data_IF_547275125961
#
_entry.id   IF_547275125961
#
_cell.length_a   1.000
_cell.length_b   1.000
_cell.length_c   1.000
_cell.angle_alpha   90.00
_cell.angle_beta   90.00
_cell.angle_gamma   90.00
#
_symmetry.space_group_name_H-M   'P 1'
#
loop_
_entity.id
_entity.type
_entity.pdbx_description
1 polymer ?
#
# COMPACT_ATOMS: atom_id res chain seq x y z
N UNK A 1 3.37 -19.14 1.01
CA UNK A 1 3.34 -17.89 -0.15
C UNK A 1 4.38 -15.91 0.46
N UNK A 2 4.78 -15.69 -0.72
CA UNK A 2 5.46 -14.78 0.15
C UNK A 2 4.81 -13.43 0.20
N UNK A 3 5.28 -12.40 0.72
CA UNK A 3 4.39 -11.10 1.24
C UNK A 3 3.66 -10.69 0.10
N UNK A 4 3.09 -10.28 -0.09
CA UNK A 4 2.57 -9.36 -1.53
C UNK A 4 3.19 -7.57 -1.35
N UNK A 5 3.85 -7.32 -2.20
CA UNK A 5 4.18 -5.85 -2.62
C UNK A 5 3.72 -5.47 -3.41
N UNK A 6 2.74 -4.01 -2.99
CA UNK A 6 2.21 -3.25 -3.77
C UNK A 6 3.08 -2.20 -4.03
N UNK A 7 3.16 -1.43 -4.99
CA UNK A 7 4.23 -0.05 -5.47
C UNK A 7 2.41 0.82 -5.34
N UNK A 8 2.45 2.09 -4.86
CA UNK A 8 1.52 3.04 -4.59
C UNK A 8 1.87 4.28 -5.28
N UNK A 9 1.48 4.31 -6.32
CA UNK A 9 1.33 5.53 -7.36
C UNK A 9 0.73 6.75 -7.17
N UNK A 10 -0.02 6.44 -6.50
CA UNK A 10 -0.61 7.85 -5.71
C UNK A 10 -0.89 8.96 -6.45
N UNK A 11 -0.24 10.33 -6.38
CA UNK A 11 -0.61 11.32 -7.45
C UNK A 11 0.73 11.86 -8.08
N UNK A 12 1.95 10.57 -7.86
CA UNK A 12 3.19 10.24 -8.28
C UNK A 12 3.32 10.76 -9.74
N UNK A 13 2.35 9.83 -10.93
CA UNK A 13 2.57 10.49 -11.99
C UNK A 13 2.23 11.84 -12.71
N UNK A 14 1.84 12.56 -12.06
CA UNK A 14 1.90 14.34 -11.84
C UNK A 14 0.66 14.42 -13.13
N UNK A 15 -0.44 13.33 -13.36
CA UNK A 15 -1.67 13.99 -14.47
C UNK A 15 -0.75 13.57 -15.72
N UNK A 16 0.37 12.98 -15.95
CA UNK A 16 1.33 12.52 -16.99
C UNK A 16 0.76 11.41 -17.51
N UNK A 17 0.34 10.67 -18.21
CA UNK A 17 -0.32 9.12 -18.54
C UNK A 17 0.94 8.27 -18.48
N UNK A 18 1.97 8.85 -19.15
CA UNK A 18 2.93 8.12 -19.85
C UNK A 18 3.82 7.84 -18.66
N UNK A 19 4.00 8.57 -17.79
CA UNK A 19 4.43 8.16 -16.49
C UNK A 19 3.83 7.22 -15.71
N UNK A 20 2.73 7.35 -15.61
CA UNK A 20 1.96 6.13 -14.94
C UNK A 20 2.27 4.73 -15.99
N UNK A 21 2.61 5.01 -16.80
CA UNK A 21 2.66 3.88 -18.20
C UNK A 21 4.02 3.36 -17.53
N UNK A 22 5.05 4.25 -17.16
CA UNK A 22 6.08 3.98 -17.04
C UNK A 22 6.65 3.84 -15.28
N UNK A 23 5.69 3.72 -14.90
CA UNK A 23 5.89 3.33 -13.11
C UNK A 23 5.53 2.20 -12.95
N UNK A 24 4.46 1.62 -13.98
CA UNK A 24 3.56 0.05 -13.93
C UNK A 24 4.94 -0.60 -14.55
N UNK A 25 5.69 -0.08 -14.99
CA UNK A 25 6.65 -0.82 -15.93
C UNK A 25 8.08 -1.08 -14.55
N UNK A 26 8.27 0.21 -14.20
CA UNK A 26 9.32 0.11 -12.82
C UNK A 26 8.99 -0.64 -11.52
N UNK A 27 7.72 -0.64 -11.70
CA UNK A 27 7.46 -1.81 -10.26
C UNK A 27 7.20 -2.59 -10.46
N UNK A 28 7.03 -3.12 -11.97
CA UNK A 28 7.27 -5.05 -12.30
C UNK A 28 9.05 -5.02 -12.08
N UNK A 29 9.73 -4.03 -12.52
CA UNK A 29 11.27 -4.50 -12.75
C UNK A 29 11.67 -4.31 -11.26
N UNK A 30 11.04 -3.74 -10.51
CA UNK A 30 11.71 -4.03 -9.02
C UNK A 30 11.19 -5.07 -8.22
N UNK A 31 9.97 -5.99 -9.18
CA UNK A 31 9.49 -6.62 -8.65
C UNK A 31 8.25 -6.94 -7.78
N UNK A 32 7.72 -6.16 -7.66
CA UNK A 32 6.37 -5.78 -6.81
C UNK A 32 5.37 -6.78 -7.67
N UNK A 33 4.55 -6.95 -7.00
CA UNK A 33 3.40 -8.35 -7.47
C UNK A 33 2.05 -7.34 -7.80
N UNK A 34 2.06 -6.00 -6.95
CA UNK A 34 0.87 -5.15 -8.26
C UNK A 34 1.60 -3.58 -7.54
N UNK A 35 0.93 -3.36 -8.45
CA UNK A 35 0.93 -1.21 -8.80
C UNK A 35 -0.39 -0.94 -8.59
N UNK A 36 -0.48 0.43 -7.88
CA UNK A 36 -1.94 0.72 -6.95
C UNK A 36 -2.05 1.76 -8.04
N UNK A 37 -3.07 2.78 -7.76
CA UNK A 37 -3.65 3.68 -8.38
C UNK A 37 -4.69 4.63 -7.58
N UNK A 38 -4.53 5.48 -7.82
CA UNK A 38 -5.94 6.22 -6.93
C UNK A 38 -7.00 7.00 -8.03
N UNK A 39 -8.47 6.76 -7.45
CA UNK A 39 -8.89 7.51 -8.67
C UNK A 39 -9.89 8.55 -8.17
N UNK A 40 -9.67 9.63 -8.57
CA UNK A 40 -10.73 10.80 -8.19
C UNK A 40 -11.94 11.09 -9.21
N UNK A 41 -12.92 11.39 -8.18
CA UNK A 41 -14.24 11.75 -8.47
C UNK A 41 -14.15 13.13 -8.90
N UNK A 42 -13.72 13.84 -9.73
CA UNK A 42 -14.49 15.60 -9.86
C UNK A 42 -15.55 15.80 -9.49
N UNK A 43 -16.65 15.26 -9.80
CA UNK A 43 -18.20 15.66 -9.36
C UNK A 43 -17.93 15.61 -7.58
N UNK A 44 -17.23 15.05 -6.81
CA UNK A 44 -17.07 15.32 -5.24
C UNK A 44 -16.10 16.14 -5.05
N UNK A 45 -15.01 16.95 -6.16
CA UNK A 45 -14.49 18.11 -5.65
C UNK A 45 -15.10 19.26 -5.72
N UNK A 46 -15.25 20.23 -4.81
CA UNK A 46 -15.87 21.14 -4.41
C UNK A 46 -15.18 22.51 -6.00
N UNK A 47 -15.85 23.08 -6.50
CA UNK A 47 -15.29 23.65 -7.93
C UNK A 47 -13.83 25.00 -7.63
N UNK A 48 -14.56 25.37 -6.12
CA UNK A 48 -13.62 26.33 -5.23
C UNK A 48 -13.02 25.80 -4.07
N UNK A 49 -12.36 24.72 -4.19
CA UNK A 49 -11.41 24.10 -3.89
C UNK A 49 -10.20 24.65 -4.13
N UNK A 50 -9.27 24.65 -3.02
CA UNK A 50 -7.90 25.29 -3.90
C UNK A 50 -6.95 24.26 -4.60
N UNK A 51 -7.13 22.70 -4.29
CA UNK A 51 -6.55 21.73 -5.01
C UNK A 51 -7.64 21.19 -6.35
N UNK A 52 -8.89 22.00 -6.56
CA UNK A 52 -9.60 21.75 -7.64
C UNK A 52 -8.77 20.89 -9.07
N UNK A 53 -7.72 22.17 -9.79
CA UNK A 53 -6.89 21.98 -11.03
C UNK A 53 -6.06 20.71 -10.75
N UNK A 54 -5.33 20.77 -9.73
CA UNK A 54 -4.49 19.96 -9.11
C UNK A 54 -5.12 18.49 -9.48
N UNK A 55 -6.46 18.11 -8.55
CA UNK A 55 -7.03 16.46 -8.75
C UNK A 55 -7.68 16.80 -9.94
N UNK A 56 -7.79 17.98 -10.94
CA UNK A 56 -8.56 17.96 -12.43
C UNK A 56 -7.25 16.59 -13.40
N UNK A 57 -5.78 17.34 -12.61
CA UNK A 57 -4.60 17.14 -13.72
C UNK A 57 -4.19 15.66 -13.55
N UNK A 58 -4.35 14.93 -12.09
CA UNK A 58 -4.65 13.38 -11.35
C UNK A 58 -5.98 12.55 -12.18
N UNK A 59 -7.07 13.27 -12.38
CA UNK A 59 -8.39 12.55 -13.27
C UNK A 59 -7.68 11.21 -13.78
N UNK A 60 -7.87 10.12 -13.59
CA UNK A 60 -7.96 9.13 -14.57
C UNK A 60 -9.61 8.78 -15.33
N UNK A 61 -9.34 9.02 -16.34
CA UNK A 61 -10.83 8.48 -17.56
C UNK A 61 -11.18 7.09 -17.42
N UNK A 62 -12.37 6.55 -17.75
CA UNK A 62 -12.18 4.84 -18.20
C UNK A 62 -11.29 4.57 -18.96
N UNK A 63 -10.76 5.21 -20.10
CA UNK A 63 -10.10 5.09 -21.34
C UNK A 63 -8.68 4.96 -20.77
N UNK A 64 -8.29 6.11 -19.87
CA UNK A 64 -6.98 5.72 -19.17
C UNK A 64 -6.89 4.87 -18.33
N UNK A 65 -7.60 4.00 -17.61
CA UNK A 65 -8.05 2.92 -16.81
C UNK A 65 -7.75 2.03 -17.73
N UNK A 66 -8.62 1.80 -18.56
CA UNK A 66 -8.30 1.07 -19.74
C UNK A 66 -6.86 0.61 -20.36
N UNK A 67 -6.45 1.80 -20.34
CA UNK A 67 -4.87 1.71 -21.04
C UNK A 67 -4.04 1.25 -19.58
N UNK A 68 -4.20 1.82 -18.65
CA UNK A 68 -2.91 1.58 -17.46
C UNK A 68 -3.49 -0.64 -17.24
N UNK A 69 -4.82 -1.13 -17.63
CA UNK A 69 -4.71 -2.15 -17.23
C UNK A 69 -4.31 -2.92 -18.37
N UNK A 70 -4.30 -2.65 -19.33
CA UNK A 70 -4.04 -3.34 -20.76
C UNK A 70 -2.01 -3.46 -20.64
N UNK A 71 -1.45 -1.96 -20.21
CA UNK A 71 -0.13 -1.98 -20.00
C UNK A 71 0.31 -2.91 -19.11
N UNK A 72 -0.77 -3.23 -17.28
CA UNK A 72 -0.10 -4.04 -16.63
C UNK A 72 0.29 -5.40 -17.31
N UNK A 73 -1.05 -5.91 -17.55
CA UNK A 73 -1.37 -6.94 -18.53
C UNK A 73 0.04 -7.54 -19.55
N UNK A 74 0.31 -6.45 -20.14
CA UNK A 74 1.08 -6.77 -20.82
C UNK A 74 2.58 -6.75 -20.39
N UNK A 75 2.58 -6.50 -19.15
CA UNK A 75 4.04 -6.67 -18.51
C UNK A 75 3.64 -7.25 -17.28
N UNK A 76 2.92 -8.19 -17.20
CA UNK A 76 2.43 -9.17 -16.00
C UNK A 76 2.71 -8.84 -14.42
N UNK A 77 2.38 -7.92 -14.54
CA UNK A 77 1.63 -7.48 -12.94
C UNK A 77 0.14 -6.63 -12.68
N UNK A 78 -0.17 -7.17 -11.52
CA UNK A 78 -1.78 -7.09 -11.13
C UNK A 78 -1.55 -5.30 -10.88
N UNK A 79 -2.88 -5.09 -11.20
CA UNK A 79 -3.16 -3.19 -11.24
C UNK A 79 -4.17 -3.35 -9.97
N UNK A 80 -3.65 -2.54 -9.16
CA UNK A 80 -4.73 -2.46 -8.45
C UNK A 80 -5.71 -0.79 -8.01
N UNK A 81 -6.89 -0.58 -8.01
CA UNK A 81 -6.91 0.82 -7.73
C UNK A 81 -8.07 1.33 -6.62
N UNK A 82 -7.78 2.25 -6.41
CA UNK A 82 -8.43 2.72 -4.69
C UNK A 82 -9.83 3.85 -5.45
N UNK A 83 -11.07 3.39 -5.10
CA UNK A 83 -12.01 4.02 -5.65
C UNK A 83 -12.31 5.52 -4.60
N UNK A 84 -12.91 6.61 -4.56
CA UNK A 84 -13.40 7.72 -3.77
C UNK A 84 -14.89 7.77 -4.14
N UNK A 85 -15.61 7.13 -5.13
CA UNK A 85 -16.92 7.22 -5.27
C UNK A 85 -17.59 5.68 -5.87
N UNK A 86 -18.80 5.41 -5.62
CA UNK A 86 -19.14 4.54 -6.25
C UNK A 86 -18.85 4.40 -7.90
N UNK A 87 -18.88 5.51 -8.35
CA UNK A 87 -18.72 5.99 -10.00
C UNK A 87 -17.62 5.57 -9.98
N UNK A 88 -16.75 5.38 -9.27
CA UNK A 88 -14.68 5.50 -9.57
C UNK A 88 -14.83 3.81 -9.61
N UNK A 89 -15.71 3.05 -8.00
CA UNK A 89 -15.41 1.80 -8.16
C UNK A 89 -16.62 0.97 -9.34
N UNK A 90 -17.51 1.71 -9.92
CA UNK A 90 -17.80 1.12 -11.47
C UNK A 90 -16.81 1.12 -12.50
N UNK A 91 -16.12 2.13 -12.55
CA UNK A 91 -15.10 1.96 -13.74
C UNK A 91 -13.72 1.00 -13.62
N UNK A 92 -13.83 0.74 -12.32
CA UNK A 92 -12.97 -0.38 -11.91
C UNK A 92 -13.45 -1.62 -11.89
N UNK A 93 -14.79 -1.49 -11.87
CA UNK A 93 -15.32 -2.74 -11.94
C UNK A 93 -15.62 -3.31 -13.50
N UNK A 94 -16.13 -2.16 -14.34
CA UNK A 94 -16.07 -2.25 -15.73
C UNK A 94 -15.10 -2.53 -16.12
N UNK A 95 -13.73 -1.90 -16.23
CA UNK A 95 -12.53 -2.60 -16.51
C UNK A 95 -12.19 -4.02 -16.75
N UNK A 96 -13.40 -4.97 -15.58
CA UNK A 96 -12.91 -6.02 -15.80
C UNK A 96 -11.99 -6.47 -14.47
N UNK A 97 -11.82 -5.79 -13.51
CA UNK A 97 -11.13 -6.15 -12.05
C UNK A 97 -12.36 -6.60 -10.97
N UNK A 98 -11.67 -7.23 -10.38
CA UNK A 98 -12.31 -8.34 -9.14
C UNK A 98 -11.98 -7.53 -7.97
N UNK A 99 -10.22 -6.93 -7.84
CA UNK A 99 -9.60 -6.66 -6.23
C UNK A 99 -9.97 -4.75 -6.52
N UNK A 100 -10.41 -4.55 -5.32
CA UNK A 100 -10.29 -3.04 -4.91
C UNK A 100 -9.65 -2.71 -3.47
N UNK A 101 -9.23 -1.48 -3.86
CA UNK A 101 -8.72 -0.74 -2.19
C UNK A 101 -9.73 -0.01 -2.14
N UNK A 102 -9.94 -0.05 -0.20
CA UNK A 102 -10.47 1.35 0.56
C UNK A 102 -9.72 1.41 1.50
N UNK A 103 -9.29 3.23 0.98
CA UNK A 103 -8.44 4.06 1.41
C UNK A 103 -9.24 4.26 3.29
N UNK A 104 -8.34 4.45 3.57
CA UNK A 104 -8.65 5.21 5.10
C UNK A 104 -9.19 6.20 5.28
N UNK A 105 -9.28 7.34 4.45
CA UNK A 105 -10.27 8.02 4.57
C UNK A 105 -11.89 7.39 4.08
N UNK A 106 -12.07 6.25 3.60
CA UNK A 106 -13.18 5.92 3.17
C UNK A 106 -13.49 4.80 3.92
N UNK A 107 -13.43 4.29 4.67
CA UNK A 107 -13.72 3.04 5.39
C UNK A 107 -14.66 3.45 6.19
N UNK A 108 -15.97 4.86 6.68
CA UNK A 108 -16.76 4.70 6.58
C UNK A 108 -18.05 5.33 5.38
N UNK A 109 -17.65 5.35 4.30
CA UNK A 109 -18.43 5.90 2.95
C UNK A 109 -19.44 4.37 2.75
N UNK A 110 -20.62 3.93 3.66
CA UNK A 110 -21.66 2.93 3.56
C UNK A 110 -21.91 2.42 2.23
N UNK A 111 -22.32 4.02 1.24
CA UNK A 111 -22.30 3.83 -0.54
C UNK A 111 -21.38 3.15 -0.90
N UNK A 112 -20.63 3.54 -1.48
CA UNK A 112 -18.95 2.78 -1.52
C UNK A 112 -18.64 1.13 -1.05
N UNK A 113 -19.07 0.96 0.39
CA UNK A 113 -19.01 -0.09 1.07
C UNK A 113 -19.41 -1.68 0.27
N UNK A 114 -20.96 -0.87 0.33
CA UNK A 114 -22.25 -1.57 -0.34
C UNK A 114 -21.78 -1.97 -1.90
N UNK A 115 -21.42 -1.01 -2.69
CA UNK A 115 -21.29 -1.45 -3.93
C UNK A 115 -20.33 -2.11 -4.30
N UNK A 116 -19.01 -2.12 -3.45
CA UNK A 116 -17.41 -3.01 -3.70
C UNK A 116 -18.27 -4.52 -2.89
N UNK A 117 -19.07 -4.75 -1.90
CA UNK A 117 -19.46 -5.96 -1.21
C UNK A 117 -20.16 -6.75 -2.02
N UNK A 118 -20.90 -6.01 -3.07
CA UNK A 118 -21.55 -6.56 -4.16
C UNK A 118 -21.25 -7.29 -5.51
N UNK A 119 -19.68 -6.42 -5.72
CA UNK A 119 -18.94 -6.61 -6.88
C UNK A 119 -17.73 -7.21 -7.26
N UNK A 120 -17.23 -7.12 -5.87
CA UNK A 120 -15.56 -7.24 -5.69
C UNK A 120 -15.60 -8.48 -4.68
N UNK A 121 -14.13 -9.42 -5.63
CA UNK A 121 -13.85 -10.60 -4.79
C UNK A 121 -13.33 -10.51 -3.59
N UNK A 122 -11.74 -9.25 -3.94
CA UNK A 122 -11.03 -9.22 -3.24
C UNK A 122 -10.97 -7.63 -2.70
N UNK A 123 -10.89 -7.66 -1.39
CA UNK A 123 -10.76 -6.21 -0.71
C UNK A 123 -9.57 -5.96 0.01
N UNK A 124 -8.81 -5.10 -0.40
CA UNK A 124 -7.79 -4.18 1.06
C UNK A 124 -8.47 -3.10 1.04
N UNK A 125 -8.11 -3.45 2.51
CA UNK A 125 -8.79 -2.19 3.57
C UNK A 125 -7.80 -1.63 4.09
N UNK A 126 -7.48 -0.25 4.26
CA UNK A 126 -6.63 0.67 5.53
C UNK A 126 -7.44 0.73 6.66
N UNK A 127 -6.78 1.16 7.96
CA UNK A 127 -6.92 0.77 8.77
C UNK A 127 -6.84 2.51 9.57
N UNK A 128 -5.74 3.30 8.59
CA UNK A 128 -5.49 4.20 9.95
C UNK A 128 -6.79 4.93 10.02
N UNK A 129 -6.35 6.20 10.68
CA UNK A 129 -7.71 6.59 11.52
C UNK A 129 -8.86 6.24 12.56
N UNK A 130 -8.75 5.07 11.88
CA UNK A 130 -10.03 4.16 12.53
C UNK A 130 -10.01 3.55 13.75
N UNK A 131 -10.79 3.67 14.65
CA UNK A 131 -11.32 3.18 16.09
C UNK A 131 -11.68 1.53 15.28
N UNK A 132 -11.26 0.87 16.84
CA UNK A 132 -11.67 -0.83 16.63
C UNK A 132 -13.30 -1.34 16.30
N UNK A 133 -13.75 -0.82 16.49
CA UNK A 133 -15.22 -0.57 16.30
C UNK A 133 -15.70 -0.55 14.48
N UNK A 134 -15.02 0.61 14.35
CA UNK A 134 -15.33 1.03 12.34
C UNK A 134 -14.74 -0.04 11.67
N UNK A 135 -13.60 -0.76 12.03
CA UNK A 135 -12.71 -1.37 11.74
C UNK A 135 -13.92 -3.22 11.18
N UNK A 136 -14.17 -3.13 12.58
CA UNK A 136 -15.36 -4.59 12.76
C UNK A 136 -16.43 -3.96 11.71
N UNK A 137 -17.09 -3.03 12.04
CA UNK A 137 -18.64 -2.56 11.13
C UNK A 137 -18.48 -2.55 9.54
N UNK A 138 -17.10 -2.32 8.42
CA UNK A 138 -16.42 -2.62 7.77
C UNK A 138 -16.22 -4.19 7.56
N UNK A 139 -15.81 -4.63 8.66
CA UNK A 139 -15.62 -6.11 8.26
C UNK A 139 -17.32 -7.07 7.66
N UNK A 140 -18.12 -6.81 8.83
CA UNK A 140 -19.35 -7.00 8.76
C UNK A 140 -20.10 -6.81 7.59
N UNK A 141 -19.93 -5.74 6.89
CA UNK A 141 -20.43 -5.16 5.82
C UNK A 141 -20.05 -5.85 4.69
N UNK A 142 -18.52 -6.04 5.01
CA UNK A 142 -17.62 -6.82 3.60
C UNK A 142 -18.40 -8.24 4.04
N UNK A 143 -19.31 -8.71 4.02
CA UNK A 143 -19.53 -9.70 4.40
C UNK A 143 -19.61 -10.71 2.51
N UNK A 144 -19.64 -10.32 1.61
CA UNK A 144 -19.37 -11.30 0.07
C UNK A 144 -18.34 -11.42 -0.32
N UNK A 145 -17.06 -10.76 -0.08
CA UNK A 145 -15.54 -10.67 -0.64
C UNK A 145 -15.70 -11.87 -0.28
N UNK A 146 -14.51 -12.92 -1.34
CA UNK A 146 -13.68 -14.54 -0.75
C UNK A 146 -12.73 -13.88 -0.39
N UNK A 147 -12.03 -12.59 0.34
CA UNK A 147 -10.92 -12.35 0.28
C UNK A 147 -10.94 -10.80 0.81
N UNK A 148 -10.95 -10.74 2.56
CA UNK A 148 -10.22 -9.37 2.98
C UNK A 148 -8.97 -9.19 3.18
N UNK A 149 -8.23 -8.24 3.11
CA UNK A 149 -7.05 -7.66 3.23
C UNK A 149 -7.10 -6.47 4.28
N UNK A 150 -6.92 -6.77 5.51
CA UNK A 150 -6.37 -5.78 6.23
C UNK A 150 -5.29 -5.16 6.14
N UNK A 151 -5.05 -3.66 5.92
CA UNK A 151 -3.84 -3.02 6.20
C UNK A 151 -3.91 -2.29 7.32
N UNK A 152 -2.80 -2.28 8.41
CA UNK A 152 -2.26 -1.67 9.53
C UNK A 152 -1.89 0.27 8.46
N UNK A 153 -2.34 1.00 8.99
CA UNK A 153 -1.86 2.02 8.30
C UNK A 153 -1.77 3.33 9.19
N UNK A 154 -0.80 4.16 9.36
CA UNK A 154 -1.27 5.44 9.57
C UNK A 154 -0.78 6.71 8.96
N UNK A 155 -2.22 7.29 8.54
CA UNK A 155 -2.69 7.95 7.89
C UNK A 155 -1.60 9.41 8.32
N UNK A 156 -0.63 9.88 8.49
CA UNK A 156 -0.20 11.04 8.85
C UNK A 156 0.68 10.98 7.68
N UNK A 157 0.82 12.52 7.06
CA UNK A 157 2.25 12.41 5.76
C UNK A 157 3.36 13.09 6.49
N UNK A 158 4.15 12.75 6.32
CA UNK A 158 5.65 13.64 6.18
C UNK A 158 5.92 15.04 6.20
N UNK A 159 4.73 15.84 5.36
CA UNK A 159 4.38 16.78 5.07
C UNK A 159 3.00 17.68 5.28
N UNK A 160 2.87 19.12 5.40
CA UNK A 160 1.29 19.37 5.05
C UNK A 160 0.60 20.80 5.89
N UNK A 161 0.08 21.29 5.13
CA UNK A 161 0.12 22.45 5.31
C UNK A 161 -0.67 22.75 7.15
N UNK A 162 -1.55 21.50 7.34
CA UNK A 162 -2.44 21.32 8.05
C UNK A 162 -1.84 21.19 9.15
N UNK A 163 -0.33 19.75 8.95
CA UNK A 163 -0.04 19.52 10.21
C UNK A 163 1.39 20.77 10.92
N UNK A 164 1.52 21.64 9.84
CA UNK A 164 2.26 22.54 9.96
C UNK A 164 1.92 23.55 11.07
N UNK A 165 0.60 24.06 10.57
CA UNK A 165 -0.26 24.84 11.29
C UNK A 165 -0.98 24.97 12.96
N UNK A 166 -0.98 23.03 13.05
CA UNK A 166 -1.06 22.30 14.58
C UNK A 166 0.04 22.37 15.11
N UNK A 167 1.71 22.81 14.54
CA UNK A 167 2.93 22.97 15.32
C UNK A 167 3.57 20.87 15.24
N UNK A 168 2.89 20.62 14.42
CA UNK A 168 2.97 18.83 14.49
C UNK A 168 4.19 18.55 14.01
N UNK A 169 5.20 17.50 13.40
CA UNK A 169 6.15 17.13 12.66
C UNK A 169 5.71 15.96 12.26
N UNK A 170 6.37 15.82 10.77
CA UNK A 170 6.37 14.56 9.68
C UNK A 170 6.50 13.48 10.50
N UNK A 171 5.70 12.32 10.34
CA UNK A 171 5.29 11.13 10.32
C UNK A 171 6.64 10.54 10.70
N UNK A 172 7.33 9.71 11.85
CA UNK A 172 8.46 9.76 12.03
C UNK A 172 8.14 8.36 12.41
N UNK A 173 9.36 7.52 13.16
CA UNK A 173 8.94 5.69 12.91
C UNK A 173 8.76 5.52 14.46
N UNK A 174 8.85 6.39 15.28
CA UNK A 174 7.38 6.50 16.56
C UNK A 174 6.63 6.23 16.16
N UNK A 175 5.51 7.02 15.76
CA UNK A 175 4.54 7.34 15.27
C UNK A 175 3.80 6.05 14.63
N UNK A 176 4.67 5.20 13.89
CA UNK A 176 3.87 3.64 13.25
C UNK A 176 3.18 2.86 13.96
N UNK A 177 3.50 2.51 15.39
CA UNK A 177 3.00 1.28 16.31
C UNK A 177 2.90 0.50 15.36
N UNK A 178 3.74 -0.23 15.22
CA UNK A 178 3.85 -1.31 14.72
C UNK A 178 3.11 -2.32 15.59
N UNK A 179 2.95 -2.44 16.60
CA UNK A 179 2.34 -3.37 17.43
C UNK A 179 1.29 -3.82 17.52
N UNK A 180 0.29 -2.50 16.72
CA UNK A 180 -1.26 -2.85 16.64
C UNK A 180 -1.53 -3.69 15.35
N UNK A 181 -0.06 -3.71 14.35
CA UNK A 181 -0.36 -4.76 13.00
C UNK A 181 -0.35 -5.93 14.05
N UNK A 182 0.22 -6.09 14.99
CA UNK A 182 0.47 -7.69 15.73
C UNK A 182 -1.40 -7.49 16.05
N UNK A 183 -1.87 -6.30 16.88
CA UNK A 183 -2.89 -6.61 17.38
C UNK A 183 -4.17 -7.11 16.49
N UNK A 184 -4.31 -6.33 15.08
CA UNK A 184 -4.95 -6.49 13.85
C UNK A 184 -5.14 -8.28 14.10
N UNK A 185 -3.82 -8.65 13.94
CA UNK A 185 -3.68 -10.23 13.64
C UNK A 185 -4.56 -10.59 14.55
N UNK A 186 -4.07 -10.71 15.90
CA UNK A 186 -4.84 -11.42 17.11
C UNK A 186 -6.24 -11.25 17.12
N UNK A 187 -6.86 -10.10 16.63
CA UNK A 187 -8.47 -9.85 16.81
C UNK A 187 -8.77 -10.34 15.12
N UNK A 188 -8.16 -10.62 14.50
CA UNK A 188 -8.88 -11.04 13.00
C UNK A 188 -7.88 -12.23 12.32
N UNK A 189 -8.38 -13.22 13.28
CA UNK A 189 -6.78 -14.36 12.83
C UNK A 189 -7.17 -15.02 11.29
N UNK A 190 -8.50 -14.60 11.01
CA UNK A 190 -9.17 -15.49 9.66
C UNK A 190 -8.79 -14.64 8.77
N UNK A 191 -7.64 -13.35 8.60
CA UNK A 191 -7.38 -12.15 7.79
C UNK A 191 -6.36 -12.28 7.56
N UNK A 192 -5.82 -11.88 6.31
CA UNK A 192 -4.43 -11.22 6.00
C UNK A 192 -4.37 -10.23 6.93
N UNK A 193 -2.97 -9.94 6.96
CA UNK A 193 -2.74 -8.79 7.92
C UNK A 193 -1.60 -8.11 7.32
N UNK A 194 -0.96 -7.12 6.87
CA UNK A 194 -0.29 -6.25 5.91
C UNK A 194 -0.42 -4.87 6.59
N UNK A 195 0.88 -4.08 5.90
CA UNK A 195 1.28 -2.51 6.57
C UNK A 195 1.05 -1.91 5.21
N UNK A 196 0.41 -0.25 5.19
CA UNK A 196 0.65 0.51 4.35
C UNK A 196 1.44 1.36 4.76
N UNK A 197 2.34 1.95 4.45
CA UNK A 197 3.55 3.09 4.60
C UNK A 197 3.42 4.11 4.17
N UNK A 198 3.91 5.39 5.05
CA UNK A 198 3.87 6.13 4.87
C UNK A 198 5.81 7.14 5.74
N UNK A 199 5.97 6.17 5.96
CA UNK A 199 7.34 6.55 6.63
C UNK A 199 8.45 7.05 4.92
N UNK A 200 9.58 7.62 5.48
CA UNK A 200 10.58 7.97 4.61
C UNK A 200 11.49 6.19 4.65
N UNK A 201 12.16 5.78 3.58
CA UNK A 201 12.78 5.22 3.28
C UNK A 201 12.10 4.02 3.48
N UNK A 202 12.97 2.52 3.76
CA UNK A 202 12.57 1.39 3.19
C UNK A 202 12.49 0.44 5.13
N UNK A 203 12.57 1.34 5.41
CA UNK A 203 13.29 0.26 7.37
C UNK A 203 12.02 -0.19 7.46
N UNK A 204 10.59 0.59 7.61
CA UNK A 204 9.73 0.17 8.63
C UNK A 204 8.96 -0.85 7.69
N UNK A 205 8.94 -0.87 5.94
CA UNK A 205 8.09 -1.67 5.44
C UNK A 205 8.86 -3.41 6.07
N UNK A 206 10.26 -3.24 5.79
CA UNK A 206 10.83 -4.49 5.79
C UNK A 206 11.15 -4.81 6.92
N UNK A 207 10.35 -4.61 8.36
CA UNK A 207 10.30 -4.47 9.72
C UNK A 207 8.98 -5.15 10.16
N UNK A 208 7.88 -4.73 9.32
CA UNK A 208 6.33 -5.16 9.28
C UNK A 208 6.49 -6.10 8.63
N UNK A 209 7.36 -6.84 7.45
CA UNK A 209 7.38 -7.99 7.40
C UNK A 209 8.19 -9.25 8.27
N UNK A 210 9.56 -8.79 8.30
CA UNK A 210 9.82 -9.54 9.65
C UNK A 210 8.94 -9.73 11.01
N UNK A 211 7.95 -8.81 11.17
CA UNK A 211 6.96 -8.89 12.37
C UNK A 211 6.02 -9.83 11.86
N UNK A 212 5.69 -9.93 10.61
CA UNK A 212 4.69 -11.19 9.73
C UNK A 212 4.03 -10.47 9.39
N UNK A 213 3.71 -9.37 8.46
CA UNK A 213 3.06 -8.92 7.28
C UNK A 213 2.88 -9.24 6.20
N UNK A 214 1.47 -9.94 5.81
CA UNK A 214 1.63 -10.91 4.74
C UNK A 214 1.36 -9.72 3.26
N UNK A 215 1.36 -8.67 2.98
CA UNK A 215 0.95 -7.60 2.28
C UNK A 215 1.80 -6.06 2.76
N UNK A 216 2.50 -5.76 2.03
CA UNK A 216 3.40 -4.32 2.14
C UNK A 216 3.13 -3.42 0.97
N UNK A 217 1.82 -2.65 1.33
CA UNK A 217 1.68 -0.95 0.36
C UNK A 217 3.06 -0.18 0.88
N UNK A 218 3.68 0.55 -0.42
CA UNK A 218 4.46 1.64 -0.42
C UNK A 218 4.40 2.96 -1.64
N UNK A 219 4.44 3.61 -1.07
CA UNK A 219 4.55 5.20 -1.83
C UNK A 219 5.78 4.77 -2.74
N UNK A 220 5.58 5.04 -4.70
CA UNK A 220 6.63 5.20 -5.04
C UNK A 220 6.62 6.06 -6.25
N UNK A 221 7.66 6.51 -6.52
CA UNK A 221 7.81 7.76 -7.35
C UNK A 221 8.82 7.76 -8.41
N UNK A 222 9.24 8.20 -9.74
CA UNK A 222 9.89 8.53 -10.37
C UNK A 222 11.15 9.20 -10.17
N UNK A 223 10.67 10.24 -9.12
CA UNK A 223 11.78 10.97 -9.23
C UNK A 223 11.31 11.85 -8.07
N UNK A 224 11.90 11.91 -6.58
CA UNK A 224 11.39 12.95 -5.32
C UNK A 224 11.50 14.21 -5.73
N UNK A 225 12.74 14.63 -6.63
CA UNK A 225 12.94 15.73 -7.10
C UNK A 225 11.45 16.68 -7.96
N UNK A 226 11.15 16.10 -8.76
CA UNK A 226 9.65 16.27 -9.48
C UNK A 226 9.17 18.02 -8.95
N UNK A 227 9.28 19.36 -9.39
CA UNK A 227 8.20 19.51 -8.97
C UNK A 227 6.84 19.54 -9.30
N UNK A 228 6.09 19.73 -8.26
CA UNK A 228 4.37 19.63 -8.47
C UNK A 228 3.78 21.43 -8.21
N UNK A 229 3.36 21.85 -9.48
CA UNK A 229 2.93 23.14 -9.08
C UNK A 229 1.42 23.01 -8.37
N UNK A 230 1.64 23.45 -7.24
CA UNK A 230 0.40 23.47 -6.26
C UNK A 230 0.07 25.09 -6.25
N UNK A 231 -1.50 24.90 -6.57
CA UNK A 231 -2.26 26.40 -6.87
C UNK A 231 -2.23 26.80 -5.48
N UNK A 232 -1.72 26.92 -4.58
CA UNK A 232 -1.51 27.69 -3.12
C UNK A 232 -0.93 29.26 -2.89
N UNK A 233 -0.41 29.21 -4.41
CA UNK A 233 0.32 30.37 -4.91
C UNK A 233 2.00 30.51 -4.08
N UNK A 234 1.87 29.52 -2.95
CA UNK A 234 2.63 29.56 -2.67
C UNK A 234 4.43 29.15 -2.87
N UNK A 235 4.80 28.94 -4.41
CA UNK A 235 5.47 27.87 -4.95
C UNK A 235 5.71 26.96 -5.26
N UNK A 236 6.62 26.17 -5.70
CA UNK A 236 6.80 25.05 -5.97
C UNK A 236 7.14 23.67 -5.16
N UNK A 237 5.60 23.04 -4.38
CA UNK A 237 5.63 22.32 -3.60
C UNK A 237 6.05 20.64 -4.51
N UNK A 238 6.46 20.01 -3.57
CA UNK A 238 7.02 18.57 -3.83
C UNK A 238 5.75 18.28 -3.74
N UNK A 239 4.70 17.89 -3.29
CA UNK A 239 3.42 17.15 -3.09
C UNK A 239 3.77 16.40 -2.31
N UNK A 240 2.19 15.63 -1.04
CA UNK A 240 2.98 14.49 0.02
C UNK A 240 2.90 13.37 -0.50
N UNK A 241 2.50 13.11 -1.45
CA UNK A 241 2.82 11.89 -1.90
C UNK A 241 4.59 11.73 -2.25
N UNK A 242 5.28 12.45 -3.07
CA UNK A 242 6.36 12.31 -3.38
C UNK A 242 7.50 12.40 -2.18
N UNK A 243 7.49 12.98 -1.03
CA UNK A 243 8.37 13.50 -0.04
C UNK A 243 8.44 11.94 0.83
N UNK A 244 6.88 10.90 0.42
CA UNK A 244 7.52 10.23 1.12
C UNK A 244 7.47 8.74 0.54
N UNK A 245 7.43 8.72 -0.81
CA UNK A 245 7.86 8.13 -1.86
C UNK A 245 9.21 7.26 -2.05
N UNK A 246 9.73 6.56 -2.47
CA UNK A 246 10.68 5.60 -2.69
C UNK A 246 11.30 5.72 -4.40
N UNK A 247 12.41 5.54 -4.86
CA UNK A 247 11.97 5.63 -5.99
C UNK A 247 12.51 4.32 -6.85
N UNK A 248 12.85 4.28 -7.65
CA UNK A 248 12.89 2.59 -8.62
C UNK A 248 14.18 1.89 -7.99
N UNK A 249 15.21 2.57 -7.47
CA UNK A 249 16.39 1.91 -7.09
C UNK A 249 16.26 1.14 -5.66
N UNK A 250 15.23 1.74 -4.60
CA UNK A 250 14.97 2.03 -3.27
C UNK A 250 13.83 0.85 -3.66
N UNK A 251 12.69 0.96 -4.20
CA UNK A 251 11.66 -0.11 -4.46
C UNK A 251 12.09 -1.53 -5.04
N UNK A 252 13.29 -1.52 -5.54
CA UNK A 252 14.05 -2.31 -5.93
C UNK A 252 14.83 -3.23 -4.84
N UNK A 253 15.46 -1.99 -4.12
CA UNK A 253 16.40 -2.65 -3.27
C UNK A 253 15.05 -2.96 -1.77
N UNK A 254 14.31 -3.17 -1.44
CA UNK A 254 12.93 -3.22 -0.85
C UNK A 254 12.67 -4.24 -0.89
N UNK A 255 12.03 -4.34 -2.11
CA UNK A 255 11.83 -6.28 -2.56
C UNK A 255 12.58 -6.80 -2.39
N UNK A 256 14.12 -6.92 -3.01
CA UNK A 256 14.98 -8.03 -2.43
C UNK A 256 15.50 -7.75 -1.18
N UNK A 257 15.59 -6.82 -0.35
CA UNK A 257 15.26 -7.74 0.90
C UNK A 257 14.39 -8.14 1.57
N UNK A 258 13.09 -7.71 1.70
CA UNK A 258 11.97 -8.25 1.92
C UNK A 258 12.11 -9.72 1.82
N UNK A 259 12.39 -10.20 0.30
CA UNK A 259 12.74 -11.79 -0.26
C UNK A 259 13.47 -12.49 0.68
N UNK A 260 14.45 -11.46 1.10
CA UNK A 260 15.39 -12.09 1.90
C UNK A 260 15.06 -12.46 3.43
N UNK A 261 14.12 -11.45 4.20
CA UNK A 261 13.66 -11.66 5.54
C UNK A 261 12.85 -12.77 5.30
N UNK A 262 11.69 -12.77 4.22
CA UNK A 262 10.86 -14.27 4.16
C UNK A 262 11.84 -15.53 4.28
N UNK A 263 13.03 -15.57 3.76
CA UNK A 263 13.99 -16.70 3.64
C UNK A 263 14.85 -16.64 5.18
N UNK A 264 14.92 -15.81 6.04
CA UNK A 264 15.49 -16.06 7.12
C UNK A 264 14.21 -16.24 8.10
N UNK A 265 13.17 -15.37 8.00
CA UNK A 265 12.08 -16.00 8.73
C UNK A 265 11.58 -17.92 8.63
N UNK A 266 11.87 -18.48 7.31
CA UNK A 266 11.86 -20.03 7.44
C UNK A 266 10.38 -20.62 6.86
N UNK A 267 10.58 -21.52 8.18
CA UNK A 267 8.82 -22.23 7.86
C UNK A 267 8.94 -22.04 9.31
N UNK A 268 7.28 -22.85 9.96
CA UNK A 268 6.97 -22.95 11.14
C UNK A 268 7.24 -24.16 11.78
N UNK A 269 8.59 -24.75 11.22
CA UNK A 269 8.99 -26.00 11.54
C UNK A 269 10.10 -26.24 12.60
N UNK A 270 10.35 -27.09 13.57
CA UNK A 270 11.40 -27.06 14.43
C UNK A 270 12.23 -28.49 13.61
N UNK A 271 13.21 -27.52 12.85
CA UNK A 271 14.42 -28.27 11.99
C UNK A 271 15.97 -27.73 12.06
N UNK A 272 16.59 -28.67 12.37
CA UNK A 272 18.00 -27.91 11.96
C UNK A 272 18.39 -27.66 10.70
N UNK A 273 19.74 -27.06 10.14
CA UNK A 273 20.15 -27.21 8.95
C UNK A 273 21.13 -28.64 9.17
N UNK A 274 21.08 -28.90 7.94
CA UNK A 274 22.03 -30.34 7.77
C UNK A 274 23.75 -29.70 8.04
N UNK A 275 24.10 -28.83 8.38
CA UNK A 275 25.49 -28.18 9.34
C UNK A 275 25.28 -28.21 10.45
N UNK A 276 24.53 -27.44 11.09
CA UNK A 276 23.52 -27.69 12.47
C UNK A 276 23.64 -29.56 13.10
N UNK A 277 22.76 -30.26 12.09
CA UNK A 277 23.27 -31.88 12.31
C UNK A 277 24.47 -32.16 12.44
N UNK A 278 25.35 -31.96 11.51
CA UNK A 278 26.38 -32.69 11.81
C UNK A 278 27.28 -32.20 12.71
N UNK A 279 27.72 -30.95 12.96
CA UNK A 279 28.09 -30.06 14.63
C UNK A 279 27.48 -30.82 15.51
N UNK A 280 26.28 -30.63 15.39
CA UNK A 280 25.54 -31.60 16.85
C UNK A 280 26.26 -32.71 17.43
N UNK A 281 26.62 -33.58 16.37
CA UNK A 281 27.05 -34.81 16.62
C UNK A 281 28.20 -35.15 17.12
N UNK A 282 29.34 -34.21 16.32
CA UNK A 282 30.70 -33.88 16.77
C UNK A 282 30.59 -32.82 18.58
N UNK A 283 30.16 -32.28 18.04
CA UNK A 283 30.21 -31.23 19.63
C UNK A 283 29.50 -32.16 20.76
N UNK A 284 28.34 -32.67 20.35
CA UNK A 284 27.32 -33.44 21.91
C UNK A 284 28.52 -34.65 21.98
N UNK A 285 28.81 -35.34 21.16
CA UNK A 285 29.67 -36.62 21.40
C UNK A 285 31.28 -36.23 21.98
N UNK A 286 31.31 -35.08 22.06
CA UNK A 286 33.25 -34.37 22.40
C UNK A 286 32.68 -34.25 24.25
N UNK A 287 31.77 -33.85 24.60
CA UNK A 287 31.57 -33.96 25.92
C UNK A 287 30.30 -35.00 26.81
N UNK A 288 30.19 -35.81 26.24
CA UNK A 288 29.04 -36.96 27.13
C UNK A 288 29.83 -37.93 27.50
N UNK A 289 31.39 -38.21 26.82
CA UNK A 289 32.10 -39.53 27.49
C UNK A 289 32.83 -38.87 28.67
N UNK A 290 32.38 -38.49 29.80
CA UNK A 290 32.88 -37.55 30.90
C UNK A 290 32.20 -38.47 32.79
#
# INVERSE_FOLDING_TARGET
>A
MGTIIIAEVGECFNGVIDNAYTMIKEAKKAGCDIVKFQLLDMCEVAKDDPEYDWFAKLYLSPEHISGLVSCARENQIEILFTPVSVKTAEFIYNAGLKSVKIASSFINKKELLSYINEKFDTVYVSTGMAEIEEISEVIDELNKPREIILLHCVSEYPTGPLLEQCGLKALNEEDVHMNMMLMLKEMYPDYKIGYSDHTDGILVPITAVAMGAEVIEKHFTLDRKTPIEHYNNQGEYMGTDHVLSIEPPELQQMVNTIRRVENIKGTWEWKRSEGEEILRKFLRGRYTER
#
